data_IF_900385542918
#
_entry.id   IF_900385542918
#
_cell.length_a   1.000
_cell.length_b   1.000
_cell.length_c   1.000
_cell.angle_alpha   90.00
_cell.angle_beta   90.00
_cell.angle_gamma   90.00
#
_symmetry.space_group_name_H-M   'P 1'
#
loop_
_entity.id
_entity.type
_entity.pdbx_description
1 polymer ?
#
# COMPACT_ATOMS: atom_id res chain seq x y z
N UNK A 1 -9.59 4.17 6.96
CA UNK A 1 -8.33 4.17 5.89
C UNK A 1 -7.44 4.47 6.86
N UNK A 2 -7.02 5.08 7.56
CA UNK A 2 -5.83 5.33 8.55
C UNK A 2 -4.99 3.99 8.98
N UNK A 3 -6.13 2.74 9.09
CA UNK A 3 -6.04 1.56 9.51
C UNK A 3 -5.27 0.58 8.93
N UNK A 4 -5.87 0.78 7.47
CA UNK A 4 -5.55 0.33 5.97
C UNK A 4 -3.81 0.60 5.72
N UNK A 5 -3.70 2.46 5.96
CA UNK A 5 -2.43 3.15 5.55
C UNK A 5 -1.21 2.31 6.56
N UNK A 6 -1.72 1.82 7.93
CA UNK A 6 -1.13 1.10 8.98
C UNK A 6 -0.28 -0.23 8.40
N UNK A 7 -1.31 -1.03 7.99
CA UNK A 7 -1.21 -2.10 7.51
C UNK A 7 -0.22 -2.81 6.16
N UNK A 8 -0.47 -1.73 5.31
CA UNK A 8 0.16 -1.98 4.03
C UNK A 8 1.72 -1.41 4.39
N UNK A 9 1.75 -0.55 5.15
CA UNK A 9 3.28 -0.22 5.82
C UNK A 9 3.66 -0.86 6.56
N UNK A 10 3.43 -1.80 7.43
CA UNK A 10 3.49 -2.99 8.12
C UNK A 10 3.78 -3.80 7.40
N UNK A 11 3.18 -4.57 5.96
CA UNK A 11 2.58 -5.25 5.03
C UNK A 11 5.02 -5.14 4.40
N UNK A 12 4.64 -4.05 4.00
CA UNK A 12 6.09 -3.55 3.21
C UNK A 12 7.32 -3.56 4.04
N UNK A 13 6.77 -3.26 5.41
CA UNK A 13 8.51 -3.49 6.47
C UNK A 13 8.57 -5.15 6.49
N UNK A 14 7.51 -6.06 6.77
CA UNK A 14 7.71 -7.91 6.42
C UNK A 14 8.05 -8.11 5.31
N UNK A 15 7.94 -7.41 3.99
CA UNK A 15 8.86 -7.87 2.71
C UNK A 15 10.16 -7.07 2.85
N UNK A 16 10.21 -6.02 3.57
CA UNK A 16 12.11 -5.57 3.64
C UNK A 16 12.66 -6.58 4.71
N UNK A 17 11.95 -7.64 5.57
CA UNK A 17 12.81 -8.41 6.40
C UNK A 17 12.87 -9.86 5.66
N UNK A 18 12.06 -10.15 5.15
CA UNK A 18 12.04 -11.24 4.37
C UNK A 18 13.01 -11.59 3.27
N UNK A 19 12.68 -10.25 2.37
CA UNK A 19 14.39 -10.00 1.52
C UNK A 19 15.83 -9.91 2.44
N UNK A 20 15.95 -9.35 3.72
CA UNK A 20 16.98 -8.78 4.65
C UNK A 20 17.56 -10.72 4.64
N UNK A 21 16.52 -11.76 5.10
CA UNK A 21 16.52 -12.96 5.41
C UNK A 21 17.02 -13.89 4.22
N UNK A 22 16.34 -13.17 3.01
CA UNK A 22 17.23 -14.12 1.26
C UNK A 22 18.48 -13.69 1.07
N UNK A 23 18.70 -11.97 1.19
CA UNK A 23 19.86 -11.91 1.27
C UNK A 23 20.94 -12.24 2.05
N UNK A 24 21.04 -12.45 3.32
CA UNK A 24 21.48 -12.88 4.02
C UNK A 24 21.54 -14.89 3.78
N UNK A 25 20.70 -15.51 3.50
CA UNK A 25 21.13 -16.87 2.53
C UNK A 25 21.64 -17.21 1.76
N UNK A 26 22.14 -15.94 0.97
CA UNK A 26 22.74 -15.85 -0.89
C UNK A 26 21.78 -16.37 -1.69
N UNK A 27 20.52 -16.49 -1.67
CA UNK A 27 19.64 -16.84 -2.70
C UNK A 27 18.61 -15.34 -3.36
N UNK A 28 19.60 -15.61 -4.99
CA UNK A 28 19.46 -14.17 -5.52
C UNK A 28 17.91 -14.23 -6.39
N UNK A 29 17.50 -15.50 -6.37
CA UNK A 29 16.31 -15.92 -6.78
C UNK A 29 14.98 -15.53 -6.06
N UNK A 30 14.86 -15.59 -4.75
CA UNK A 30 13.88 -15.00 -4.04
C UNK A 30 14.19 -14.11 -3.12
N UNK A 31 15.56 -12.98 -3.59
CA UNK A 31 15.56 -11.49 -3.31
C UNK A 31 15.12 -11.07 -4.43
N UNK A 32 14.92 -11.18 -5.69
CA UNK A 32 14.84 -10.88 -7.35
C UNK A 32 12.91 -10.97 -7.51
N UNK A 33 12.47 -12.01 -7.34
CA UNK A 33 11.13 -12.51 -6.79
C UNK A 33 10.35 -11.61 -5.81
N UNK A 34 10.77 -11.26 -4.81
CA UNK A 34 10.37 -10.35 -3.51
C UNK A 34 10.55 -8.88 -4.34
N UNK A 35 11.54 -8.27 -4.75
CA UNK A 35 11.67 -7.30 -5.48
C UNK A 35 10.67 -6.75 -6.51
N UNK A 36 10.73 -7.74 -7.27
CA UNK A 36 9.88 -7.54 -8.38
C UNK A 36 8.13 -7.68 -8.68
N UNK A 37 7.96 -8.74 -7.37
CA UNK A 37 6.37 -8.75 -7.68
C UNK A 37 6.14 -7.89 -6.54
N UNK A 38 6.49 -7.67 -5.52
CA UNK A 38 5.71 -7.08 -3.98
C UNK A 38 6.54 -5.98 -3.79
N UNK A 39 7.70 -5.77 -3.78
CA UNK A 39 8.18 -4.64 -3.13
C UNK A 39 7.44 -3.15 -4.15
N UNK A 40 7.56 -3.47 -5.59
CA UNK A 40 7.30 -2.25 -6.22
C UNK A 40 5.73 -2.15 -6.15
N UNK A 41 4.58 -2.89 -6.34
CA UNK A 41 3.49 -3.03 -6.68
C UNK A 41 3.18 -2.33 -4.88
N UNK A 42 3.71 -2.88 -3.99
CA UNK A 42 3.86 -2.29 -2.33
C UNK A 42 4.50 -0.64 -2.51
N UNK A 43 5.35 0.06 -2.97
CA UNK A 43 5.00 1.30 -2.82
C UNK A 43 3.61 1.80 -3.96
N UNK A 44 2.82 1.54 -4.61
CA UNK A 44 2.30 2.42 -5.57
C UNK A 44 0.74 1.93 -4.41
N UNK A 45 0.68 1.04 -4.12
CA UNK A 45 -0.10 0.56 -3.25
C UNK A 45 -0.29 1.83 -1.70
N UNK A 46 0.78 1.43 -0.94
CA UNK A 46 1.11 2.74 0.00
C UNK A 46 0.19 3.80 -0.46
N UNK A 47 0.83 4.38 -1.65
CA UNK A 47 0.76 5.72 -2.14
C UNK A 47 -0.69 5.88 -2.66
N UNK A 48 -1.66 5.22 -3.03
CA UNK A 48 -3.16 5.39 -2.96
C UNK A 48 -3.97 5.22 -1.98
N UNK A 49 -3.09 4.48 -1.09
CA UNK A 49 -4.13 4.25 0.19
C UNK A 49 -3.85 5.41 1.18
N UNK A 50 -2.50 6.03 0.55
CA UNK A 50 -2.63 7.53 1.37
C UNK A 50 -2.72 8.59 1.19
N UNK A 51 -2.98 8.51 -0.26
CA UNK A 51 -3.95 10.14 -1.23
C UNK A 51 -5.41 9.84 -0.78
N UNK A 52 -5.99 8.63 -0.45
CA UNK A 52 -7.27 8.41 -0.37
C UNK A 52 -7.48 9.23 1.44
N UNK A 53 -6.50 8.51 2.55
CA UNK A 53 -6.48 9.26 3.39
C UNK A 53 -6.62 10.88 3.46
N UNK A 54 -5.29 11.34 2.71
CA UNK A 54 -5.25 12.74 2.14
C UNK A 54 -6.54 13.52 1.86
N UNK A 55 -7.53 12.68 1.16
CA UNK A 55 -8.81 13.10 0.55
C UNK A 55 -10.05 13.51 1.58
N UNK A 56 -9.34 11.92 2.61
CA UNK A 56 -10.82 11.97 3.24
C UNK A 56 -10.70 13.00 4.60
N UNK A 57 -9.15 13.24 4.79
CA UNK A 57 -8.95 14.50 6.09
C UNK A 57 -9.29 15.87 5.36
N UNK A 58 -9.61 16.29 4.06
CA UNK A 58 -9.51 17.19 3.16
C UNK A 58 -11.21 17.45 3.61
N UNK A 59 -11.63 16.99 3.09
CA UNK A 59 -12.80 16.66 2.94
C UNK A 59 -14.08 16.90 4.17
N UNK A 60 -13.55 15.85 5.57
CA UNK A 60 -14.09 15.45 6.95
C UNK A 60 -15.25 15.19 6.74
N UNK A 61 -16.09 15.19 7.71
CA UNK A 61 -17.13 13.96 7.76
C UNK A 61 -18.31 14.58 7.31
N UNK A 62 -19.53 13.52 6.65
CA UNK A 62 -20.38 13.70 6.38
C UNK A 62 -20.09 13.82 4.72
N UNK A 63 -20.83 14.39 4.06
CA UNK A 63 -21.43 15.25 2.64
C UNK A 63 -20.00 14.72 2.33
N UNK A 64 -18.85 15.39 1.95
CA UNK A 64 -17.24 15.02 2.02
C UNK A 64 -17.06 13.44 1.60
N UNK A 65 -17.35 12.72 2.74
CA UNK A 65 -16.80 10.99 2.70
C UNK A 65 -17.97 10.20 1.78
N UNK A 66 -19.02 10.53 1.73
CA UNK A 66 -20.15 9.89 0.56
C UNK A 66 -19.76 10.70 -0.49
N UNK A 67 -19.06 11.66 -1.00
CA UNK A 67 -18.64 11.72 -2.42
C UNK A 67 -17.26 11.18 -2.52
N UNK A 68 -16.26 11.29 -1.76
CA UNK A 68 -15.49 9.94 -1.64
C UNK A 68 -15.66 8.94 -1.86
N UNK A 69 -16.89 8.39 -1.17
CA UNK A 69 -16.77 7.08 -1.56
C UNK A 69 -17.70 6.41 -2.88
N UNK A 70 -18.31 7.99 -3.92
CA UNK A 70 -18.53 7.36 -5.05
C UNK A 70 -17.68 7.07 -5.82
N UNK A 71 -16.27 8.07 -6.10
CA UNK A 71 -14.86 8.25 -6.99
C UNK A 71 -14.44 6.92 -7.04
N UNK A 72 -14.31 5.79 -5.64
CA UNK A 72 -13.65 4.57 -6.13
C UNK A 72 -14.14 3.56 -7.39
N UNK A 73 -15.69 3.47 -7.19
CA UNK A 73 -16.85 3.00 -7.60
C UNK A 73 -16.39 3.02 -9.22
N UNK A 74 -15.95 4.45 -9.20
CA UNK A 74 -16.14 4.76 -10.84
C UNK A 74 -14.94 4.26 -11.64
N UNK A 75 -13.63 4.46 -10.80
CA UNK A 75 -12.45 3.90 -11.27
C UNK A 75 -12.21 2.69 -11.95
N UNK A 76 -13.56 1.89 -11.00
CA UNK A 76 -13.15 0.31 -11.26
C UNK A 76 -14.05 -0.08 -12.18
N UNK A 77 -15.26 0.82 -13.27
CA UNK A 77 -15.94 0.56 -14.15
C UNK A 77 -15.49 0.65 -15.63
#
# INVERSE_FOLDING_TARGET
MELALALEKLVNEKLHNLHAVATRCNDPQLTDFIESEFLSGQVETIKKVSEYVAQLRRVGKGHGVWHCDQKPLEEEA
#
